data_IF_855616340400
#
_entry.id   IF_855616340400
#
_cell.length_a   1.000
_cell.length_b   1.000
_cell.length_c   1.000
_cell.angle_alpha   90.00
_cell.angle_beta   90.00
_cell.angle_gamma   90.00
#
_symmetry.space_group_name_H-M   'P 1'
#
loop_
_entity.id
_entity.type
_entity.pdbx_description
1 polymer ?
#
# COMPACT_ATOMS: atom_id res chain seq x y z
N UNK A 1 16.11 -1.96 -3.65
CA UNK A 1 15.03 -2.07 -2.85
C UNK A 1 14.04 -1.56 -2.31
N UNK A 2 12.83 -0.77 -2.81
CA UNK A 2 12.03 -0.05 -2.30
C UNK A 2 11.05 -0.30 -1.41
N UNK A 3 10.78 0.69 -0.28
CA UNK A 3 9.06 0.46 0.41
C UNK A 3 8.37 1.47 0.32
N UNK A 4 7.01 1.17 0.04
CA UNK A 4 5.96 2.13 -0.25
C UNK A 4 5.43 1.92 1.48
N UNK A 5 5.68 3.20 1.68
CA UNK A 5 4.52 3.20 2.96
C UNK A 5 2.89 4.12 3.02
N UNK A 6 2.31 3.47 2.89
CA UNK A 6 0.70 4.32 2.61
C UNK A 6 0.29 4.29 3.81
N UNK A 7 -0.17 5.48 4.49
CA UNK A 7 -1.31 5.85 6.01
C UNK A 7 -2.12 6.04 5.63
N UNK A 8 -3.30 5.59 5.94
CA UNK A 8 -4.75 5.88 5.29
C UNK A 8 -5.58 5.99 6.66
N UNK A 9 -6.40 6.94 6.40
CA UNK A 9 -7.40 6.60 7.13
C UNK A 9 -8.67 7.04 6.69
N UNK A 10 -9.35 5.53 6.84
CA UNK A 10 -10.89 5.63 5.67
C UNK A 10 -12.24 6.73 6.27
N UNK A 11 -12.65 6.97 5.50
CA UNK A 11 -13.75 7.66 6.06
C UNK A 11 -14.72 6.79 7.03
N UNK A 12 -15.36 7.19 8.00
CA UNK A 12 -16.51 6.40 8.87
C UNK A 12 -17.42 5.76 8.05
N UNK A 13 -17.09 4.74 8.80
CA UNK A 13 -17.70 3.50 7.89
C UNK A 13 -17.82 3.03 6.31
N UNK A 14 -16.17 3.12 5.86
CA UNK A 14 -15.81 3.18 4.53
C UNK A 14 -14.60 1.83 4.68
N UNK A 15 -14.29 1.71 6.23
CA UNK A 15 -13.05 0.95 5.92
C UNK A 15 -12.94 -0.34 5.89
N UNK A 16 -14.37 -0.84 5.86
CA UNK A 16 -14.77 -2.15 5.33
C UNK A 16 -14.70 -2.54 3.41
N UNK A 17 -14.58 -1.43 3.26
CA UNK A 17 -14.91 -0.77 1.90
C UNK A 17 -13.44 -1.26 1.62
N UNK A 18 -12.83 -0.53 1.97
CA UNK A 18 -11.59 -0.06 1.59
C UNK A 18 -10.41 -1.65 1.79
N UNK A 19 -10.69 -2.41 2.29
CA UNK A 19 -10.08 -3.42 2.91
C UNK A 19 -11.09 -4.66 1.54
N UNK A 20 -12.07 -4.77 1.44
CA UNK A 20 -12.14 -5.59 0.21
C UNK A 20 -11.55 -5.20 -0.83
N UNK A 21 -11.58 -3.66 -1.29
CA UNK A 21 -11.05 -3.19 -2.86
C UNK A 21 -9.88 -3.48 -2.47
N UNK A 22 -9.05 -3.37 -1.70
CA UNK A 22 -7.29 -3.74 -1.19
C UNK A 22 -7.31 -5.53 -1.99
N UNK A 23 -8.20 -6.23 -1.10
CA UNK A 23 -7.99 -7.89 -1.12
C UNK A 23 -8.39 -8.07 -2.78
N UNK A 24 -9.46 -7.66 -3.53
CA UNK A 24 -9.65 -7.80 -4.77
C UNK A 24 -8.31 -7.33 -5.86
N UNK A 25 -7.54 -6.38 -5.04
CA UNK A 25 -6.53 -6.31 -5.82
C UNK A 25 -5.19 -7.03 -5.84
N UNK A 26 -5.32 -8.14 -4.26
CA UNK A 26 -4.20 -8.81 -4.66
C UNK A 26 -3.59 -9.77 -5.01
N UNK A 27 -4.27 -10.23 -5.95
CA UNK A 27 -3.76 -10.87 -6.74
C UNK A 27 -3.15 -10.46 -7.96
N UNK A 28 -3.62 -9.62 -8.67
CA UNK A 28 -3.09 -8.76 -9.39
C UNK A 28 -1.51 -7.98 -9.30
N UNK A 29 -1.40 -8.06 -7.69
CA UNK A 29 -0.50 -7.17 -6.83
C UNK A 29 0.70 -8.26 -6.76
N UNK A 30 0.32 -9.34 -6.95
CA UNK A 30 1.24 -11.00 -6.39
C UNK A 30 2.01 -10.89 -7.84
N UNK A 31 1.28 -10.85 -8.82
CA UNK A 31 1.63 -11.32 -10.13
C UNK A 31 2.61 -10.14 -10.65
N UNK A 32 2.41 -9.20 -10.19
CA UNK A 32 2.98 -7.79 -10.82
C UNK A 32 4.03 -7.65 -10.77
N UNK A 33 5.27 -7.31 -11.62
CA UNK A 33 6.65 -7.28 -12.11
C UNK A 33 7.30 -6.57 -11.10
N UNK A 34 8.05 -7.37 -10.68
CA UNK A 34 9.09 -6.13 -9.56
C UNK A 34 8.11 -6.60 -8.20
N UNK A 35 7.09 -6.37 -7.78
CA UNK A 35 6.84 -6.55 -6.79
C UNK A 35 7.37 -7.59 -5.23
N UNK A 36 7.30 -7.39 -4.21
CA UNK A 36 7.81 -8.45 -3.50
C UNK A 36 6.88 -8.63 -2.52
N UNK A 37 6.66 -7.61 -1.52
CA UNK A 37 5.25 -8.20 0.07
C UNK A 37 5.05 -6.87 -0.22
N UNK A 38 3.75 -7.42 0.56
CA UNK A 38 2.75 -6.10 1.18
C UNK A 38 1.88 -6.59 2.61
N UNK A 39 1.71 -6.20 3.69
CA UNK A 39 1.15 -6.54 4.98
C UNK A 39 0.43 -5.16 5.56
N UNK A 40 -0.77 -5.62 5.67
CA UNK A 40 -1.08 -4.00 6.42
C UNK A 40 -1.07 -3.78 8.11
N UNK A 41 -1.13 -3.13 8.53
CA UNK A 41 -0.87 -2.59 10.04
C UNK A 41 -2.22 -1.71 10.46
N UNK A 42 -2.41 -1.75 11.60
CA UNK A 42 -3.19 -1.02 12.28
C UNK A 42 -3.02 -0.31 13.72
N UNK A 43 -2.81 0.90 13.33
CA UNK A 43 -2.12 2.04 14.33
C UNK A 43 -2.74 1.92 15.76
N UNK A 44 -1.78 1.69 16.83
CA UNK A 44 -1.84 1.18 18.35
C UNK A 44 -2.39 2.84 19.04
N UNK A 45 -2.20 3.99 18.22
CA UNK A 45 -2.37 5.22 18.76
C UNK A 45 -3.40 6.05 18.01
N UNK A 46 -3.64 6.29 16.90
CA UNK A 46 -4.97 6.70 16.24
C UNK A 46 -5.96 5.32 15.26
N UNK A 47 -7.01 5.80 16.31
CA UNK A 47 -7.81 4.75 16.14
C UNK A 47 -8.61 5.10 14.79
N UNK A 48 -8.96 4.21 13.83
CA UNK A 48 -9.47 3.79 12.62
C UNK A 48 -8.42 4.56 11.14
N UNK A 49 -6.89 4.69 11.79
CA UNK A 49 -5.79 4.58 10.94
C UNK A 49 -5.09 3.25 10.69
N UNK A 50 -4.43 3.10 9.70
CA UNK A 50 -3.81 1.73 8.55
C UNK A 50 -2.83 2.11 8.24
N UNK A 51 -1.67 1.58 8.01
CA UNK A 51 -0.58 0.96 7.28
C UNK A 51 -0.47 0.03 6.35
N UNK A 52 -0.47 0.49 5.05
CA UNK A 52 0.15 -0.49 4.03
C UNK A 52 1.59 -0.30 3.86
N UNK A 53 2.25 -1.32 4.16
CA UNK A 53 4.00 -1.36 3.65
C UNK A 53 4.00 -2.45 2.43
N UNK A 54 4.53 -2.12 1.79
CA UNK A 54 4.80 -2.53 0.54
C UNK A 54 6.37 -2.51 -0.37
N UNK A 55 6.86 -3.56 -0.72
CA UNK A 55 8.40 -3.59 -0.79
C UNK A 55 8.53 -4.30 -2.40
N UNK A 56 9.31 -3.28 -3.00
CA UNK A 56 9.60 -3.67 -4.42
C UNK A 56 10.54 -3.91 -4.66
N UNK A 57 10.96 -4.43 -6.04
CA UNK A 57 12.68 -4.57 -6.40
C UNK A 57 13.05 -3.18 -7.02
N UNK A 58 12.25 -2.11 -7.71
CA UNK A 58 12.95 -1.02 -8.13
C UNK A 58 11.68 0.13 -8.23
N UNK A 59 12.46 1.40 -8.43
CA UNK A 59 11.22 2.23 -8.35
C UNK A 59 10.52 2.49 -9.69
N UNK A 60 11.02 1.72 -10.81
CA UNK A 60 10.39 1.54 -12.13
C UNK A 60 9.09 0.76 -11.77
N UNK A 61 9.58 -0.39 -11.28
CA UNK A 61 7.95 -0.97 -10.59
C UNK A 61 6.86 -0.73 -9.81
N UNK A 62 7.27 0.19 -8.72
CA UNK A 62 6.36 1.08 -8.39
C UNK A 62 5.71 1.99 -9.16
N UNK A 63 6.36 2.96 -10.19
CA UNK A 63 5.75 4.24 -10.78
C UNK A 63 4.59 3.43 -12.02
N UNK A 64 5.52 1.62 -12.43
CA UNK A 64 4.58 1.12 -13.46
C UNK A 64 2.99 0.83 -12.22
N UNK A 65 2.99 0.18 -11.70
CA UNK A 65 1.98 0.16 -10.59
C UNK A 65 1.11 0.98 -9.99
N UNK A 66 1.35 2.55 -9.93
CA UNK A 66 0.72 3.39 -9.72
C UNK A 66 -0.06 4.16 -10.92
N UNK A 67 0.79 4.02 -11.91
CA UNK A 67 0.04 3.86 -13.84
C UNK A 67 -0.90 3.04 -13.57
N UNK A 68 -0.60 1.97 -13.16
CA UNK A 68 -2.20 1.22 -13.61
C UNK A 68 -3.17 1.43 -12.09
N UNK A 69 -2.68 1.51 -11.02
CA UNK A 69 -4.01 2.22 -10.23
C UNK A 69 -4.38 3.37 -10.97
N UNK A 70 -3.60 4.32 -10.95
CA UNK A 70 -3.71 5.47 -11.24
C UNK A 70 -5.51 5.26 -12.57
N UNK A 71 -5.46 4.55 -13.99
CA UNK A 71 -6.24 4.27 -14.67
C UNK A 71 -7.50 3.36 -14.07
N UNK A 72 -7.29 2.61 -13.15
CA UNK A 72 -8.43 1.63 -12.92
C UNK A 72 -9.07 2.92 -11.66
N UNK A 73 -8.68 3.58 -10.76
CA UNK A 73 -9.29 4.76 -10.18
C UNK A 73 -9.98 5.53 -10.73
N UNK A 74 -9.47 5.81 -11.99
CA UNK A 74 -10.55 6.21 -13.43
C UNK A 74 -11.66 6.17 -13.96
N UNK A 75 -11.82 5.36 -13.51
CA UNK A 75 -12.67 4.07 -14.28
C UNK A 75 -13.39 3.90 -13.15
N UNK A 76 -13.33 3.79 -11.51
CA UNK A 76 -13.93 3.41 -10.62
C UNK A 76 -14.23 4.61 -9.98
N UNK A 77 -15.95 4.84 -9.58
CA UNK A 77 -16.73 5.96 -8.77
C UNK A 77 -15.34 6.27 -7.10
N UNK A 78 -14.40 7.39 -7.07
CA UNK A 78 -13.70 8.06 -6.50
C UNK A 78 -13.41 6.80 -5.27
N UNK A 79 -12.32 6.44 -5.55
CA UNK A 79 -11.13 6.43 -4.15
C UNK A 79 -11.29 7.30 -3.20
N UNK A 80 -11.45 8.69 -4.06
CA UNK A 80 -11.43 9.92 -2.65
C UNK A 80 -12.63 9.91 -1.99
N UNK A 81 -13.80 9.30 -2.47
CA UNK A 81 -14.77 8.81 -1.41
C UNK A 81 -14.27 8.03 -0.25
N UNK A 82 -13.80 7.57 -0.21
CA UNK A 82 -13.69 6.34 0.57
C UNK A 82 -12.30 6.80 1.57
N UNK A 83 -11.51 7.93 1.10
CA UNK A 83 -10.43 8.40 2.54
C UNK A 83 -10.89 9.50 3.40
N UNK A 84 -10.39 9.67 4.36
CA UNK A 84 -10.64 10.95 4.98
C UNK A 84 -9.46 11.63 5.05
N UNK A 85 -8.17 10.86 4.89
CA UNK A 85 -7.11 11.65 5.04
C UNK A 85 -5.87 10.03 4.48
N UNK A 86 -4.57 10.48 3.44
CA UNK A 86 -3.60 9.83 3.62
C UNK A 86 -2.52 10.20 3.01
N UNK A 87 -1.49 9.72 3.08
CA UNK A 87 0.23 9.67 3.24
C UNK A 87 0.75 8.54 2.26
N UNK A 88 1.45 8.74 1.31
CA UNK A 88 2.37 7.79 0.55
C UNK A 88 3.81 8.22 1.24
N UNK A 89 4.38 7.65 1.39
CA UNK A 89 6.25 7.79 1.51
C UNK A 89 6.81 6.55 0.53
N UNK A 90 7.80 6.85 -0.10
CA UNK A 90 7.99 5.90 -1.49
C UNK A 90 9.83 6.45 -1.04
N UNK A 91 10.64 4.96 -0.35
CA UNK A 91 12.15 5.24 0.00
C UNK A 91 12.38 4.07 -0.35
N UNK A 92 13.93 4.14 -0.53
CA UNK A 92 15.09 3.41 -1.15
C UNK A 92 15.13 2.30 0.04
N UNK A 93 15.11 1.52 1.00
CA UNK A 93 16.26 0.82 2.17
C UNK A 93 17.30 0.23 1.13
N UNK A 94 18.12 1.21 2.58
CA UNK A 94 19.21 1.06 2.52
C UNK A 94 20.27 0.13 3.64
N UNK A 95 19.35 -0.28 4.16
CA UNK A 95 20.01 -1.94 5.08
C UNK A 95 18.77 -2.14 5.50
N UNK A 96 19.08 -4.11 5.55
CA UNK A 96 17.61 -4.75 5.81
C UNK A 96 18.16 -5.74 6.17
N UNK A 97 18.13 -6.23 7.67
CA UNK A 97 18.59 -7.40 7.85
C UNK A 97 17.55 -7.70 9.32
N UNK A 98 17.38 -9.34 9.60
CA UNK A 98 16.43 -10.22 10.80
C UNK A 98 17.47 -10.36 11.57
N UNK A 99 16.98 -10.99 12.81
CA UNK A 99 16.89 -11.62 13.77
C UNK A 99 17.96 -12.24 13.53
N UNK A 100 17.85 -13.52 12.66
CA UNK A 100 18.56 -14.30 12.31
C UNK A 100 19.78 -13.96 11.48
N UNK A 101 20.06 -13.06 10.81
CA UNK A 101 21.21 -12.71 10.31
C UNK A 101 22.02 -11.76 11.43
N UNK A 102 21.67 -11.09 12.43
CA UNK A 102 22.35 -11.03 13.27
C UNK A 102 23.15 -9.65 13.38
N UNK A 103 22.36 -8.20 13.40
CA UNK A 103 23.44 -7.15 13.53
C UNK A 103 22.34 -6.30 14.17
#
# INVERSE_FOLDING_TARGET
MIAVIFEVTPNKGSANRYFQIAEQLRNTLECFDGFISIERFQSLVNEGKYLSLSFWRDQKSVERWYALENHRAAQREGRNSLFKDYRIRVGEIIRDYDMAVGR
#
